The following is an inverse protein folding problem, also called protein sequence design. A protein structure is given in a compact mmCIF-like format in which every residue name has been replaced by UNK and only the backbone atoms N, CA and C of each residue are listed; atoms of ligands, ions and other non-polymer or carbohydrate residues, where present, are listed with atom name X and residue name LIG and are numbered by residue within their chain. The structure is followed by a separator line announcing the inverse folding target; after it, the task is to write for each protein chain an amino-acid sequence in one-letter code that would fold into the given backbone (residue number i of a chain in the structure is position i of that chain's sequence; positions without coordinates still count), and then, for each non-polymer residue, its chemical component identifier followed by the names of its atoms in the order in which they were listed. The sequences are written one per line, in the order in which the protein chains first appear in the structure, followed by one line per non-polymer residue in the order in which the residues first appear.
data_IF_086745608624
#
_entry.id   IF_086745608624
#
_cell.length_a   1.000
_cell.length_b   1.000
_cell.length_c   1.000
_cell.angle_alpha   90.00
_cell.angle_beta   90.00
_cell.angle_gamma   90.00
#
_symmetry.space_group_name_H-M   'P 1'
#
loop_
_entity.id
_entity.type
_entity.pdbx_description
1 polymer ?
#
# COMPACT_ATOMS: atom_id res chain seq x y z
N UNK A 1 -2.78 -6.27 -14.41
CA UNK A 1 -1.95 -5.33 -15.14
C UNK A 1 -1.65 -4.62 -13.49
N UNK A 2 -2.13 -3.29 -13.64
CA UNK A 2 -1.77 -2.07 -12.67
C UNK A 2 -1.88 -2.63 -11.17
N UNK A 3 -2.22 -3.50 -10.69
CA UNK A 3 -2.00 -4.28 -8.79
C UNK A 3 -1.06 -4.97 -8.83
N UNK A 4 -0.99 -6.11 -9.98
CA UNK A 4 -0.14 -6.94 -9.82
C UNK A 4 1.17 -6.52 -10.42
N UNK A 5 0.99 -5.96 -11.70
CA UNK A 5 2.52 -6.26 -12.23
C UNK A 5 2.75 -4.52 -12.02
N UNK A 6 2.86 -3.43 -12.45
CA UNK A 6 2.85 -2.09 -11.91
C UNK A 6 3.09 -1.71 -10.75
N UNK A 7 2.20 -1.93 -9.84
CA UNK A 7 2.39 -1.55 -8.07
C UNK A 7 3.49 -2.69 -7.75
N UNK A 8 3.56 -3.87 -7.84
CA UNK A 8 4.65 -4.63 -7.41
C UNK A 8 5.87 -4.17 -7.64
N UNK A 9 6.21 -4.22 -9.24
CA UNK A 9 7.46 -4.15 -10.25
C UNK A 9 8.19 -2.59 -9.31
N UNK A 10 7.15 -1.62 -9.53
CA UNK A 10 8.17 -0.05 -9.27
C UNK A 10 7.80 0.04 -7.65
N UNK A 11 7.06 -0.92 -6.96
CA UNK A 11 7.82 -1.12 -5.53
C UNK A 11 8.98 -1.70 -5.18
N UNK A 12 9.15 -2.55 -5.58
CA UNK A 12 10.59 -3.44 -5.85
C UNK A 12 11.74 -2.53 -6.19
N UNK A 13 11.59 -2.19 -7.60
CA UNK A 13 12.38 -0.61 -7.78
C UNK A 13 12.52 0.22 -7.26
N UNK A 14 11.86 0.77 -6.44
CA UNK A 14 12.08 1.75 -5.36
C UNK A 14 12.75 1.91 -4.69
N UNK A 15 12.41 0.51 -3.23
CA UNK A 15 12.91 -0.10 -2.45
C UNK A 15 14.69 -0.27 -2.96
N UNK A 16 14.85 -0.24 -3.92
CA UNK A 16 16.43 -0.55 -4.19
C UNK A 16 17.33 1.08 -4.46
N UNK A 17 16.54 1.48 -4.29
CA UNK A 17 17.17 3.20 -4.87
C UNK A 17 16.51 4.42 -4.03
N UNK A 18 15.67 4.41 -2.76
CA UNK A 18 14.75 5.21 -2.24
C UNK A 18 15.06 5.06 -0.75
N UNK A 19 14.54 5.71 0.05
CA UNK A 19 14.81 5.37 1.12
C UNK A 19 13.71 4.80 2.23
N UNK A 20 13.37 4.03 3.25
CA UNK A 20 12.08 3.57 3.43
C UNK A 20 11.28 4.47 4.56
N UNK A 21 11.53 5.95 4.90
CA UNK A 21 10.67 6.86 5.13
C UNK A 21 10.23 7.36 3.84
N UNK A 22 10.79 7.86 2.98
CA UNK A 22 10.51 8.17 1.92
C UNK A 22 9.43 7.56 1.41
N UNK A 23 9.27 5.92 0.72
CA UNK A 23 8.78 5.11 0.57
C UNK A 23 7.14 5.28 1.45
N UNK A 24 7.38 5.23 2.62
CA UNK A 24 6.42 5.10 3.65
C UNK A 24 5.76 6.30 3.62
N UNK A 25 5.79 7.74 3.13
CA UNK A 25 5.17 8.82 3.01
C UNK A 25 4.40 9.06 2.11
N UNK A 26 4.89 8.29 0.94
CA UNK A 26 4.43 8.20 -0.95
C UNK A 26 3.81 7.49 -0.52
N UNK A 27 3.26 6.14 0.21
CA UNK A 27 2.38 5.47 0.22
C UNK A 27 1.18 5.93 1.12
N UNK A 28 1.78 6.39 1.66
CA UNK A 28 0.67 7.10 2.69
C UNK A 28 -0.72 7.95 2.18
N UNK A 29 0.11 8.71 1.35
CA UNK A 29 -0.88 9.13 -0.05
C UNK A 29 -1.87 8.74 -0.95
N UNK A 30 -1.99 7.34 -1.21
CA UNK A 30 -2.94 6.04 -1.48
C UNK A 30 -4.09 6.61 -1.35
N UNK A 31 -4.60 6.88 0.27
CA UNK A 31 -6.14 6.94 0.66
C UNK A 31 -6.82 8.19 -0.46
N UNK A 32 -5.61 9.31 -0.66
CA UNK A 32 -5.94 10.75 -1.46
C UNK A 32 -5.80 10.20 -2.73
N UNK A 33 -5.74 9.77 -3.48
CA UNK A 33 -5.41 9.06 -4.84
C UNK A 33 -6.43 8.45 -5.19
N UNK A 34 -7.32 7.53 -4.22
CA UNK A 34 -8.11 6.27 -3.98
C UNK A 34 -9.58 7.20 -4.11
N UNK A 35 -9.37 8.49 -3.68
CA UNK A 35 -10.90 9.10 -3.32
C UNK A 35 -10.82 10.33 -4.59
N UNK A 36 -9.45 10.84 -5.23
CA UNK A 36 -9.43 11.34 -6.32
C UNK A 36 -9.97 10.91 -7.36
N UNK A 37 -9.40 8.95 -7.34
CA UNK A 37 -9.63 8.43 -8.64
C UNK A 37 -11.31 8.16 -8.87
N UNK A 38 -11.97 7.94 -7.56
CA UNK A 38 -13.34 7.59 -7.23
C UNK A 38 -14.33 8.77 -7.79
N UNK A 39 -13.95 9.74 -7.25
CA UNK A 39 -14.85 11.40 -7.86
C UNK A 39 -14.55 11.29 -9.22
N UNK A 40 -13.07 10.88 -9.89
CA UNK A 40 -12.92 11.12 -11.53
C UNK A 40 -13.70 10.41 -12.14
N UNK A 41 -13.55 9.30 -11.40
CA UNK A 41 -14.26 7.63 -12.49
C UNK A 41 -15.48 7.57 -12.15
N UNK A 42 -16.28 8.01 -10.73
CA UNK A 42 -17.52 7.35 -10.79
C UNK A 42 -18.26 8.46 -10.08
N UNK A 43 -17.79 9.91 -9.50
CA UNK A 43 -18.37 10.52 -9.33
C UNK A 43 -18.79 10.95 -8.28
N UNK A 44 -18.38 9.76 -7.23
CA UNK A 44 -18.71 9.63 -5.87
C UNK A 44 -18.43 10.59 -4.97
N UNK A 45 -19.32 11.34 -4.26
CA UNK A 45 -18.99 12.92 -3.29
C UNK A 45 -18.28 12.20 -1.83
N UNK A 46 -17.65 12.61 -1.56
CA UNK A 46 -16.72 12.50 -0.19
C UNK A 46 -17.52 13.29 0.65
N UNK A 47 -17.77 12.92 2.00
CA UNK A 47 -18.29 14.23 3.24
C UNK A 47 -17.15 14.81 3.45
N UNK A 48 -17.66 15.92 4.14
CA UNK A 48 -16.50 16.62 5.17
C UNK A 48 -15.68 15.96 6.48
N UNK A 49 -16.48 15.07 6.77
CA UNK A 49 -16.59 13.98 8.09
C UNK A 49 -15.81 12.93 6.90
N UNK A 50 -15.51 12.42 6.25
CA UNK A 50 -14.22 11.67 5.84
C UNK A 50 -13.61 12.54 5.31
N UNK A 51 -13.30 13.51 4.77
CA UNK A 51 -11.97 14.59 4.94
C UNK A 51 -11.24 14.74 5.78
N UNK A 52 -11.97 15.05 6.85
CA UNK A 52 -11.35 15.52 8.12
C UNK A 52 -10.76 13.87 8.98
N UNK A 53 -11.71 13.05 8.67
CA UNK A 53 -11.08 11.83 9.16
C UNK A 53 -9.83 11.05 8.65
N UNK A 54 -9.43 11.34 7.08
CA UNK A 54 -8.40 11.12 6.32
C UNK A 54 -7.19 11.81 6.89
N UNK A 55 -7.75 13.55 6.77
CA UNK A 55 -6.40 14.27 7.26
C UNK A 55 -6.09 13.78 8.56
N UNK A 56 -6.71 13.53 9.64
CA UNK A 56 -6.55 13.21 11.17
C UNK A 56 -5.43 11.95 10.86
N UNK A 57 -5.95 11.00 9.97
CA UNK A 57 -5.24 9.87 9.92
C UNK A 57 -4.40 9.71 9.17
N UNK A 58 -4.01 10.84 8.32
CA UNK A 58 -2.63 10.86 7.70
C UNK A 58 -1.79 11.55 8.92
N UNK A 59 -2.20 12.70 9.56
CA UNK A 59 -1.41 13.05 10.87
C UNK A 59 -0.71 12.20 11.71
N UNK A 60 -1.56 11.23 11.95
CA UNK A 60 -1.15 10.31 12.57
C UNK A 60 0.28 9.13 11.97
N UNK A 61 -0.51 9.11 10.48
CA UNK A 61 1.08 8.29 9.98
C UNK A 61 2.16 9.13 9.56
N UNK A 62 2.30 10.86 9.41
CA UNK A 62 3.32 11.83 9.46
C UNK A 62 4.37 11.53 11.29
N UNK A 63 3.36 11.10 12.23
CA UNK A 63 3.72 11.48 13.13
C UNK A 63 4.59 9.84 13.81
N UNK A 64 4.02 8.89 13.20
CA UNK A 64 5.33 7.40 12.97
C UNK A 64 6.18 7.93 12.56
N UNK A 65 5.98 7.92 10.91
CA UNK A 65 7.12 7.70 9.94
C UNK A 65 7.81 8.43 10.25
N UNK A 66 8.06 10.01 10.80
CA UNK A 66 8.85 11.08 11.11
C UNK A 66 9.15 11.03 12.60
N UNK A 67 9.08 10.06 13.19
CA UNK A 67 9.56 9.49 14.69
C UNK A 67 9.33 10.82 15.50
N UNK A 68 8.03 11.37 15.50
CA UNK A 68 7.77 12.47 16.14
C UNK A 68 8.46 13.46 16.03
N UNK A 69 9.12 13.92 15.22
CA UNK A 69 10.18 15.07 14.60
C UNK A 69 10.24 15.42 13.41
N UNK A 70 9.36 17.26 13.54
CA UNK A 70 9.13 17.64 11.99
C UNK A 70 10.70 17.84 11.40
N UNK A 71 11.36 17.94 11.83
CA UNK A 71 13.00 18.49 11.29
C UNK A 71 13.13 17.02 10.51
N UNK A 72 12.57 15.47 10.64
CA UNK A 72 13.17 14.72 9.60
C UNK A 72 12.38 14.73 7.97
N UNK A 73 11.05 15.79 8.41
CA UNK A 73 10.24 16.42 7.21
C UNK A 73 11.39 17.24 6.45
N UNK A 74 11.71 18.23 7.04
CA UNK A 74 12.55 19.27 6.64
C UNK A 74 13.99 18.80 6.05
N UNK A 75 14.53 17.59 6.42
CA UNK A 75 15.76 16.90 5.46
C UNK A 75 14.96 15.73 5.00
N UNK A 76 13.94 15.75 4.64
CA UNK A 76 13.73 14.79 3.44
C UNK A 76 14.51 15.12 1.84
N UNK A 77 15.47 14.45 1.30
CA UNK A 77 15.38 14.60 -0.31
C UNK A 77 15.18 14.18 -1.00
N UNK A 78 14.40 14.19 -2.16
CA UNK A 78 13.86 14.07 -2.94
C UNK A 78 14.81 13.25 -4.29
N UNK A 79 14.45 11.51 -4.28
CA UNK A 79 15.32 10.71 -4.66
C UNK A 79 14.50 9.95 -5.79
N UNK A 80 15.16 10.09 -6.53
CA UNK A 80 14.96 9.37 -8.67
C UNK A 80 13.77 8.17 -7.81
N UNK A 81 14.22 7.04 -6.69
CA UNK A 81 13.47 6.18 -6.46
C UNK A 81 11.75 6.57 -5.85
N UNK A 82 12.08 7.45 -5.71
CA UNK A 82 10.42 7.96 -4.93
C UNK A 82 9.66 8.56 -5.98
N UNK A 83 10.27 8.25 -7.22
CA UNK A 83 9.41 8.67 -8.57
C UNK A 83 8.84 7.27 -9.02
N UNK A 84 9.16 5.94 -8.61
CA UNK A 84 8.68 5.02 -8.92
C UNK A 84 7.95 4.09 -7.87
N UNK A 85 8.07 4.96 -6.83
CA UNK A 85 7.31 4.80 -5.65
C UNK A 85 5.84 5.55 -5.85
N UNK A 86 6.07 6.73 -6.12
CA UNK A 86 4.80 7.52 -6.84
C UNK A 86 4.42 6.76 -7.76
N UNK A 87 5.10 5.86 -8.52
CA UNK A 87 3.95 5.18 -9.91
C UNK A 87 3.42 4.53 -9.39
N UNK A 88 4.11 3.45 -8.61
CA UNK A 88 3.31 2.20 -7.61
C UNK A 88 2.33 2.14 -6.97
N UNK A 89 2.14 3.35 -6.41
CA UNK A 89 0.88 4.23 -5.60
C UNK A 89 -0.30 4.95 -5.98
N UNK A 90 -0.11 5.38 -7.33
CA UNK A 90 -0.45 5.84 -7.88
C UNK A 90 -1.39 4.72 -9.09
N UNK A 91 -0.60 3.49 -9.53
CA UNK A 91 -1.40 2.41 -10.15
C UNK A 91 -1.98 1.63 -8.95
N UNK A 92 -1.55 1.53 -7.76
CA UNK A 92 -2.48 0.82 -6.73
C UNK A 92 -3.98 1.57 -6.35
N UNK A 93 -3.81 3.04 -6.45
CA UNK A 93 -4.87 3.90 -5.98
C UNK A 93 -6.00 3.88 -7.33
N UNK A 94 -5.69 3.53 -8.55
CA UNK A 94 -6.09 3.50 -9.70
C UNK A 94 -6.94 2.03 -10.02
N UNK A 95 -6.05 1.04 -9.54
CA UNK A 95 -6.65 -0.21 -9.24
C UNK A 95 -7.76 -0.45 -8.49
N UNK A 96 -7.87 0.34 -7.12
CA UNK A 96 -8.74 -0.63 -6.04
C UNK A 96 -9.34 0.32 -6.57
N UNK A 97 -9.86 1.35 -6.89
CA UNK A 97 -11.00 1.90 -7.54
C UNK A 97 -11.80 1.40 -8.76
N UNK A 98 -10.70 0.97 -10.03
CA UNK A 98 -11.53 0.08 -11.02
C UNK A 98 -11.76 -1.39 -10.62
N UNK A 99 -11.49 -1.60 -9.22
CA UNK A 99 -12.23 -2.81 -9.06
C UNK A 99 -13.62 -3.24 -8.95
N UNK A 100 -14.11 -2.15 -8.78
CA UNK A 100 -15.73 -1.83 -8.86
C UNK A 100 -15.95 -1.99 -10.29
N UNK A 101 -15.19 -1.75 -11.26
CA UNK A 101 -16.00 -2.23 -13.08
C UNK A 101 -16.00 -3.24 -12.84
N UNK A 102 -15.45 -3.92 -12.23
CA UNK A 102 -15.27 -6.16 -12.47
C UNK A 102 -16.18 -6.86 -12.22
N UNK A 103 -17.15 -6.73 -13.39
CA UNK A 103 -18.59 -7.63 -13.17
C UNK A 103 -17.82 -8.85 -14.16
N UNK A 104 -17.91 -9.50 -13.15
CA UNK A 104 -17.62 -10.92 -13.59
C UNK A 104 -18.68 -11.85 -12.90
N UNK A 105 -18.88 -13.15 -13.71
CA UNK A 105 -19.60 -14.10 -13.39
C UNK A 105 -18.62 -15.06 -12.35
N UNK A 106 -17.24 -14.58 -12.38
CA UNK A 106 -16.20 -15.81 -11.53
C UNK A 106 -16.34 -15.73 -10.37
N UNK A 107 -16.02 -16.28 -8.99
CA UNK A 107 -15.48 -16.63 -7.68
C UNK A 107 -14.28 -15.25 -7.40
N UNK A 108 -14.76 -14.43 -6.07
CA UNK A 108 -13.40 -13.75 -5.98
C UNK A 108 -12.05 -14.68 -6.21
N UNK A 109 -12.00 -15.46 -5.92
CA UNK A 109 -10.76 -16.37 -6.10
C UNK A 109 -10.26 -16.20 -7.58
N UNK A 110 -11.24 -16.91 -8.34
CA UNK A 110 -10.46 -16.94 -9.80
C UNK A 110 -10.49 -15.76 -10.30
N UNK A 111 -11.02 -14.63 -10.20
CA UNK A 111 -10.78 -13.51 -10.74
C UNK A 111 -9.46 -12.76 -10.10
N UNK A 112 -9.20 -13.27 -9.21
CA UNK A 112 -8.01 -13.18 -8.68
C UNK A 112 -6.56 -13.57 -9.13
N UNK A 113 -6.83 -14.89 -9.28
CA UNK A 113 -5.68 -15.99 -10.08
C UNK A 113 -5.73 -15.46 -11.88
N UNK A 114 -6.93 -15.14 -12.01
CA UNK A 114 -6.81 -14.48 -13.57
C UNK A 114 -6.04 -12.96 -13.75
N UNK A 115 -6.14 -12.10 -12.86
CA UNK A 115 -5.40 -11.21 -12.63
C UNK A 115 -4.02 -11.46 -12.45
N UNK A 116 -3.58 -12.35 -11.56
CA UNK A 116 -2.13 -12.64 -11.03
C UNK A 116 -1.67 -13.08 -11.89
N UNK A 117 -2.44 -14.03 -13.31
CA UNK A 117 -2.13 -14.83 -14.59
C UNK A 117 -1.80 -13.83 -15.43
N UNK A 118 -2.81 -12.85 -15.73
CA UNK A 118 -2.48 -11.69 -17.07
C UNK A 118 -1.20 -10.48 -16.17
N UNK A 119 -0.99 -10.63 -14.85
CA UNK A 119 0.28 -10.08 -14.56
C UNK A 119 1.61 -10.03 -14.70
N UNK A 120 1.45 -11.81 -14.53
CA UNK A 120 3.00 -12.87 -14.60
C UNK A 120 3.33 -12.54 -16.07
N UNK A 121 2.26 -12.68 -17.16
CA UNK A 121 1.89 -12.32 -18.82
C UNK A 121 3.39 -11.40 -19.13
N UNK A 122 2.65 -10.24 -18.61
CA UNK A 122 3.58 -8.95 -18.36
C UNK A 122 4.70 -9.04 -17.42
N UNK A 123 4.84 -9.72 -16.36
CA UNK A 123 5.86 -9.47 -15.52
C UNK A 123 7.22 -10.51 -16.40
N UNK A 124 6.77 -11.32 -17.40
CA UNK A 124 7.94 -12.56 -17.49
C UNK A 124 8.84 -11.91 -18.61
N UNK A 125 8.41 -11.18 -19.84
CA UNK A 125 9.43 -10.85 -20.61
C UNK A 125 10.88 -9.97 -19.77
N UNK A 126 10.42 -8.83 -18.58
CA UNK A 126 11.58 -8.61 -17.90
C UNK A 126 12.37 -9.28 -17.16
N UNK A 127 11.55 -10.04 -16.49
CA UNK A 127 12.42 -11.31 -15.60
C UNK A 127 13.07 -12.29 -16.75
N UNK A 128 12.97 -12.27 -18.10
CA UNK A 128 13.97 -12.90 -18.59
C UNK A 128 15.31 -12.18 -19.07
N UNK A 129 14.57 -10.48 -19.52
CA UNK A 129 15.79 -9.74 -19.49
C UNK A 129 16.85 -9.28 -18.24
N UNK A 130 16.38 -9.55 -17.06
CA UNK A 130 17.14 -9.13 -15.95
C UNK A 130 17.84 -10.70 -15.26
N UNK A 131 16.85 -11.54 -15.65
CA UNK A 131 17.83 -12.89 -15.65
C UNK A 131 19.20 -13.29 -16.44
N UNK A 132 19.43 -12.53 -17.29
CA UNK A 132 20.10 -12.55 -18.66
C UNK A 132 21.42 -12.18 -18.33
N UNK A 133 21.24 -10.87 -17.41
CA UNK A 133 21.80 -9.98 -16.76
C UNK A 133 22.64 -10.46 -15.45
N UNK A 134 21.73 -10.78 -15.13
CA UNK A 134 22.53 -11.23 -13.65
C UNK A 134 21.85 -12.81 -13.25
N UNK A 135 23.11 -13.24 -12.88
CA UNK A 135 22.69 -14.76 -12.67
C UNK A 135 22.36 -14.95 -11.33
N UNK A 136 20.57 -14.45 -11.47
CA UNK A 136 20.00 -14.29 -9.92
C UNK A 136 18.81 -15.68 -9.82
N UNK A 137 18.90 -16.80 -9.75
CA UNK A 137 18.83 -18.13 -9.17
C UNK A 137 18.88 -18.10 -7.45
N UNK A 138 17.57 -18.24 -6.84
CA UNK A 138 17.62 -18.86 -5.62
C UNK A 138 18.49 -19.73 -5.16
N UNK A 139 19.31 -19.95 -5.02
CA UNK A 139 20.03 -20.99 -4.71
C UNK A 139 20.21 -21.54 -3.36
N UNK A 140 19.60 -20.85 -2.00
CA UNK A 140 19.43 -21.49 -0.67
C UNK A 140 18.17 -21.51 -0.83
N UNK A 141 18.07 -22.56 0.64
CA UNK A 141 16.32 -22.71 0.92
C UNK A 141 15.74 -22.01 1.66
N UNK A 142 16.59 -20.44 2.33
CA UNK A 142 15.76 -19.21 2.93
C UNK A 142 15.35 -18.65 1.93
N UNK A 143 15.86 -18.54 1.16
CA UNK A 143 15.54 -17.48 -0.68
C UNK A 143 14.25 -17.85 -0.84
N UNK A 144 13.68 -19.28 -1.02
CA UNK A 144 12.81 -20.04 -1.18
C UNK A 144 11.90 -19.90 -0.60
N UNK A 145 12.14 -20.26 1.52
CA UNK A 145 11.04 -19.73 2.12
C UNK A 145 10.19 -18.37 2.28
N UNK A 146 11.54 -17.36 2.13
CA UNK A 146 11.39 -15.98 1.85
C UNK A 146 10.39 -15.50 0.65
N UNK A 147 10.51 -15.92 -0.83
CA UNK A 147 9.44 -15.69 -1.94
C UNK A 147 8.26 -16.54 -1.83
N UNK A 148 8.28 -17.87 -0.84
CA UNK A 148 6.91 -18.33 -0.92
C UNK A 148 6.41 -17.14 0.33
N UNK A 149 6.77 -17.08 1.26
CA UNK A 149 6.39 -16.32 2.57
C UNK A 149 5.67 -15.11 1.53
N UNK A 150 6.61 -14.34 0.47
CA UNK A 150 5.51 -13.36 -0.03
C UNK A 150 4.66 -13.23 -1.09
N UNK A 151 4.94 -14.68 -1.68
CA UNK A 151 3.96 -15.22 -2.86
C UNK A 151 2.48 -15.44 -2.36
N UNK A 152 2.24 -16.05 -1.15
CA UNK A 152 1.40 -16.54 -0.71
C UNK A 152 0.85 -15.15 0.52
N UNK A 153 1.35 -14.68 1.32
CA UNK A 153 0.64 -13.93 2.58
C UNK A 153 1.19 -12.16 1.96
N UNK A 154 1.88 -11.63 1.44
CA UNK A 154 1.65 -10.49 0.20
C UNK A 154 0.62 -10.46 -0.63
N UNK A 155 1.22 -11.64 -1.42
CA UNK A 155 0.80 -11.65 -2.94
C UNK A 155 -0.76 -12.26 -3.12
N UNK A 156 -0.68 -13.82 -2.42
CA UNK A 156 -2.47 -14.09 -2.29
C UNK A 156 -3.46 -13.57 -0.91
N UNK A 157 -3.04 -13.92 0.38
CA UNK A 157 -3.92 -13.59 1.26
C UNK A 157 -3.97 -12.03 1.16
N UNK A 158 -3.57 -11.23 0.68
CA UNK A 158 -3.56 -9.57 1.26
C UNK A 158 -4.34 -8.53 0.09
N UNK A 159 -4.04 -9.27 -1.11
CA UNK A 159 -4.88 -9.39 -2.38
C UNK A 159 -6.60 -9.77 -2.35
N UNK A 160 -6.08 -10.70 -2.05
CA UNK A 160 -7.94 -11.72 -1.96
C UNK A 160 -8.61 -10.24 -0.87
N UNK A 161 -7.88 -10.44 0.18
CA UNK A 161 -8.56 -9.08 1.71
C UNK A 161 -8.90 -8.14 1.11
N UNK A 162 -8.15 -7.56 0.66
CA UNK A 162 -7.76 -5.91 -0.10
C UNK A 162 -9.16 -5.69 -0.85
N UNK A 163 -9.20 -7.18 -2.23
CA UNK A 163 -10.33 -7.07 -3.04
C UNK A 163 -11.36 -7.36 -2.61
N UNK A 164 -11.88 -8.17 -1.53
CA UNK A 164 -13.31 -8.44 -0.87
C UNK A 164 -13.47 -6.87 0.01
N UNK A 165 -12.20 -6.57 0.77
CA UNK A 165 -12.81 -5.18 1.65
C UNK A 165 -12.90 -3.94 0.66
N UNK A 166 -12.42 -4.12 -0.76
CA UNK A 166 -12.94 -3.07 -1.78
C UNK A 166 -14.46 -3.02 -2.33
N UNK A 167 -14.79 -4.33 -2.36
CA UNK A 167 -16.36 -4.75 -2.63
C UNK A 167 -17.17 -4.45 -1.62
N UNK A 168 -16.38 -4.89 -0.34
CA UNK A 168 -17.88 -4.94 0.74
C UNK A 168 -17.79 -3.26 1.32
N UNK A 169 -17.20 -2.80 1.30
CA UNK A 169 -16.88 -1.44 2.03
C UNK A 169 -16.45 -0.28 1.00
N UNK A 170 -16.61 -0.08 -0.27
CA UNK A 170 -16.11 0.01 -1.07
C UNK A 170 -14.18 1.11 -1.11
N UNK A 171 -14.02 1.13 -1.77
CA UNK A 171 -12.31 1.78 -2.13
C UNK A 171 -12.23 3.08 -1.08
N UNK A 172 -13.28 3.96 -1.19
CA UNK A 172 -13.02 4.88 -0.45
C UNK A 172 -12.68 4.84 0.81
N UNK A 173 -13.38 3.84 1.62
CA UNK A 173 -13.30 3.81 2.92
C UNK A 173 -12.69 2.44 3.01
N UNK A 174 -11.74 1.51 2.82
CA UNK A 174 -11.15 0.58 2.35
C UNK A 174 -9.74 1.20 2.60
N UNK A 175 -9.73 2.03 1.56
CA UNK A 175 -7.81 2.59 1.63
C UNK A 175 -7.53 3.67 2.87
N UNK A 176 -8.84 3.84 3.78
CA UNK A 176 -7.75 4.45 4.91
C UNK A 176 -7.34 3.23 5.73
N UNK A 177 -7.59 1.75 6.08
CA UNK A 177 -7.08 1.27 6.51
C UNK A 177 -5.54 0.93 6.45
N UNK A 178 -5.13 1.72 5.00
CA UNK A 178 -3.74 1.23 4.47
C UNK A 178 -2.46 2.79 5.39
N UNK A 179 -3.44 3.73 6.75
CA UNK A 179 -2.55 3.67 7.09
C UNK A 179 -2.57 3.13 8.49
N UNK A 180 -3.25 1.56 8.61
CA UNK A 180 -2.62 1.14 9.92
C UNK A 180 -1.34 0.27 9.20
N UNK A 181 -0.90 0.42 8.10
CA UNK A 181 0.47 -0.15 7.84
C UNK A 181 1.56 0.62 8.50
N UNK A 182 1.81 1.76 8.93
CA UNK A 182 2.75 1.94 9.74
C UNK A 182 3.12 1.52 11.77
N UNK A 183 1.51 1.36 11.67
CA UNK A 183 0.83 1.11 13.08
C UNK A 183 1.18 -0.46 13.05
N UNK A 184 1.21 -1.27 12.57
CA UNK A 184 1.57 -2.53 12.61
C UNK A 184 3.04 -3.15 12.42
N UNK A 185 3.69 -2.11 11.00
CA UNK A 185 5.39 -2.10 11.05
C UNK A 185 6.31 -1.55 12.69
N UNK A 186 5.42 -0.98 13.00
CA UNK A 186 6.00 -0.37 14.35
C UNK A 186 5.87 -1.62 15.58
N UNK A 187 4.93 -2.20 15.02
CA UNK A 187 4.64 -3.12 16.53
C UNK A 187 5.63 -4.15 16.42
N UNK A 188 5.78 -4.43 14.47
CA UNK A 188 6.60 -5.87 14.56
C UNK A 188 7.99 -5.51 14.78
N UNK A 189 8.43 -4.21 14.49
CA UNK A 189 9.44 -3.84 14.58
C UNK A 189 10.00 -3.73 15.92
N UNK A 190 9.48 -3.68 17.13
CA UNK A 190 9.72 -3.45 18.22
C UNK A 190 9.53 -4.63 19.11
N UNK A 191 8.76 -5.45 18.10
CA UNK A 191 8.98 -7.30 18.71
C UNK A 191 10.21 -7.87 18.13
N UNK A 192 10.14 -7.74 17.15
CA UNK A 192 11.21 -8.27 15.92
C UNK A 192 12.99 -8.05 16.09
N UNK A 193 12.67 -6.55 15.82
CA UNK A 193 14.15 -6.01 15.75
C UNK A 193 14.51 -5.10 16.65
N UNK A 194 13.91 -5.54 18.31
CA UNK A 194 14.40 -4.96 19.53
C UNK A 194 14.35 -3.24 19.56
N UNK A 195 13.39 -2.96 18.45
CA UNK A 195 12.92 -1.14 18.55
C UNK A 195 12.99 -0.47 20.03
N UNK A 196 13.26 0.40 19.79
CA UNK A 196 12.63 0.97 21.60
C UNK A 196 11.09 1.06 21.21
N UNK A 197 9.90 0.89 21.77
CA UNK A 197 8.91 1.96 22.16
C UNK A 197 9.16 3.64 22.07
N UNK A 198 8.11 4.47 21.75
CA UNK A 198 8.19 5.61 21.67
C UNK A 198 7.14 6.25 22.18
N UNK A 199 6.79 7.47 22.36
CA UNK A 199 5.17 7.66 22.88
C UNK A 199 5.07 8.61 21.50
N UNK A 200 5.62 8.67 20.34
CA UNK A 200 5.13 8.96 18.56
C UNK A 200 4.43 7.98 18.17
N UNK A 201 4.77 6.32 18.31
CA UNK A 201 4.28 5.40 18.17
C UNK A 201 2.78 5.49 18.71
N UNK A 202 2.27 5.41 20.15
CA UNK A 202 0.96 5.51 20.54
C UNK A 202 0.25 6.67 20.24
N UNK A 203 0.62 7.84 19.76
CA UNK A 203 -0.15 9.57 19.36
C UNK A 203 -0.23 8.96 18.07
N UNK A 204 0.44 8.60 17.25
CA UNK A 204 0.32 8.48 15.68
C UNK A 204 -0.96 7.18 15.20
N UNK A 205 -0.59 5.85 16.73
CA UNK A 205 -1.80 5.24 16.40
C UNK A 205 -2.93 5.26 16.78
N UNK A 206 -3.00 6.19 17.76
CA UNK A 206 -4.27 7.12 18.16
C UNK A 206 -4.88 7.95 16.97
N UNK A 207 -4.31 8.61 16.80
CA UNK A 207 -4.78 9.66 15.10
C UNK A 207 -4.80 8.68 14.01
N UNK A 208 -4.79 7.71 13.92
CA UNK A 208 -4.89 7.17 12.83
C UNK A 208 -6.33 5.88 12.91
N UNK A 209 -6.34 5.57 14.68
CA UNK A 209 -7.65 4.80 14.36
C UNK A 209 -8.96 5.57 14.71
N UNK A 210 -8.68 6.91 15.57
CA UNK A 210 -9.70 8.27 15.46
C UNK A 210 -10.09 8.57 13.89
N UNK A 211 -8.98 8.72 13.31
CA UNK A 211 -9.46 8.80 11.63
C UNK A 211 -10.50 7.89 10.56
N UNK A 212 -9.79 6.94 11.17
CA UNK A 212 -10.51 5.85 10.28
C UNK A 212 -12.14 5.88 11.18
N UNK A 213 -11.84 6.10 12.36
CA UNK A 213 -13.29 5.72 12.87
C UNK A 213 -14.48 7.01 12.85
N UNK A 214 -13.74 8.26 12.98
CA UNK A 214 -14.70 9.42 12.03
C UNK A 214 -15.06 9.55 10.67
N UNK A 215 -14.23 8.51 9.74
CA UNK A 215 -14.39 8.92 8.09
C UNK A 215 -15.41 7.40 7.94
N UNK A 216 -15.70 6.38 8.84
CA UNK A 216 -16.05 5.44 8.68
C UNK A 216 -17.61 4.75 9.50
N UNK A 217 -17.69 5.28 10.11
CA UNK A 217 -18.60 5.12 11.53
C UNK A 217 -19.18 6.09 11.80
N UNK A 218 -19.21 7.39 11.07
CA UNK A 218 -20.19 8.43 11.48
C UNK A 218 -20.36 8.99 10.51
N UNK A 219 -22.01 8.49 10.56
CA UNK A 219 -23.22 8.53 9.58
C UNK A 219 -24.20 9.55 10.13
N UNK A 220 -23.79 10.99 9.05
CA UNK A 220 -24.71 12.13 9.30
C UNK A 220 -25.41 12.35 8.33
#
# INVERSE_FOLDING_TARGET
VLGVTIFNSFTYISLKSTLVINSSLMASIAPVLIIGFSWLIFKTKTTTIQFAGIFLSLLGVLCIVLKGNINNLLNLYFIPGDIWMFIAVFSWGLYSVLLKKIDTKLSQLATLEVMIFIGLIFIFPFYIFESLENEFFPNKMIDLYMISYVAIFAGIISFFCWNKGVLIIGANRASLFLHLIPVFSSIWAIFLLDENFAFYHLIGAIFIVLGIILSNFIKI
#
